data_IF_325650151698
#
_entry.id   IF_325650151698
#
_cell.length_a   1.000
_cell.length_b   1.000
_cell.length_c   1.000
_cell.angle_alpha   90.00
_cell.angle_beta   90.00
_cell.angle_gamma   90.00
#
_symmetry.space_group_name_H-M   'P 1'
#
loop_
_entity.id
_entity.type
_entity.pdbx_description
1 polymer ?
#
# COMPACT_ATOMS: atom_id res chain seq x y z
N UNK A 1 -14.21 36.79 15.12
CA UNK A 1 -13.31 36.92 13.89
C UNK A 1 -13.17 36.15 13.15
N UNK A 2 -14.58 34.92 13.00
CA UNK A 2 -14.73 33.56 12.33
C UNK A 2 -15.82 33.33 11.40
N UNK A 3 -16.28 34.36 10.78
CA UNK A 3 -17.28 34.15 9.84
C UNK A 3 -17.05 34.25 8.65
N UNK A 4 -15.59 34.31 8.17
CA UNK A 4 -14.82 35.02 6.57
C UNK A 4 -14.74 33.46 6.27
N UNK A 5 -14.27 31.99 6.99
CA UNK A 5 -13.84 30.98 6.32
C UNK A 5 -15.28 30.11 6.20
N UNK A 6 -16.38 30.44 6.76
CA UNK A 6 -17.73 29.75 6.27
C UNK A 6 -18.08 29.99 5.08
N UNK A 7 -17.90 31.47 5.06
CA UNK A 7 -18.59 31.71 3.25
C UNK A 7 -17.71 31.67 2.24
N UNK A 8 -16.23 31.03 2.56
CA UNK A 8 -15.48 30.65 1.17
C UNK A 8 -15.83 29.01 0.66
N UNK A 9 -16.41 28.57 1.92
CA UNK A 9 -16.53 26.87 1.75
C UNK A 9 -18.21 26.82 0.81
N UNK A 10 -18.80 27.72 0.89
CA UNK A 10 -20.13 27.40 0.28
C UNK A 10 -19.82 27.67 -1.47
N UNK A 11 -19.14 28.51 -1.49
CA UNK A 11 -18.60 28.76 -3.08
C UNK A 11 -18.34 27.59 -3.87
N UNK A 12 -17.86 26.73 -3.48
CA UNK A 12 -16.92 25.22 -3.84
C UNK A 12 -18.05 24.40 -3.82
N UNK A 13 -19.46 24.55 -3.19
CA UNK A 13 -20.11 23.61 -3.75
C UNK A 13 -21.31 24.22 -4.87
N UNK A 14 -20.71 23.81 -5.87
CA UNK A 14 -21.10 23.96 -7.16
C UNK A 14 -22.23 23.71 -7.52
N UNK A 15 -23.35 24.20 -8.23
CA UNK A 15 -24.86 24.12 -8.84
C UNK A 15 -24.09 22.02 -9.45
N UNK A 16 -24.91 21.75 -9.28
CA UNK A 16 -25.45 20.34 -9.49
C UNK A 16 -26.12 20.35 -11.27
N UNK A 17 -25.42 21.80 -11.66
CA UNK A 17 -25.98 21.81 -13.29
C UNK A 17 -24.93 20.99 -13.92
N UNK A 18 -24.81 19.65 -14.13
CA UNK A 18 -24.56 18.67 -14.60
C UNK A 18 -24.74 18.43 -15.94
N UNK A 19 -24.47 19.35 -16.96
CA UNK A 19 -24.80 18.78 -18.24
C UNK A 19 -22.97 17.82 -18.40
N UNK A 20 -22.99 17.02 -18.72
CA UNK A 20 -21.92 15.97 -19.21
C UNK A 20 -21.44 16.55 -20.19
N UNK A 21 -20.22 16.80 -20.04
CA UNK A 21 -19.58 16.93 -21.04
C UNK A 21 -19.11 15.50 -21.85
N UNK A 22 -19.14 15.50 -22.96
CA UNK A 22 -18.86 14.44 -24.06
C UNK A 22 -17.71 14.87 -24.62
N UNK A 23 -16.48 13.13 -24.66
CA UNK A 23 -15.32 13.74 -25.12
C UNK A 23 -15.14 12.10 -26.35
N UNK A 24 -14.42 13.07 -27.47
CA UNK A 24 -14.09 12.14 -28.56
C UNK A 24 -12.79 11.85 -28.04
N UNK A 25 -11.79 10.92 -28.23
CA UNK A 25 -9.97 10.30 -28.34
C UNK A 25 -9.71 9.63 -29.64
N UNK A 26 -8.62 9.79 -30.13
CA UNK A 26 -8.13 8.43 -31.30
C UNK A 26 -7.39 7.45 -30.85
N UNK A 27 -7.47 6.58 -30.71
CA UNK A 27 -6.39 5.34 -30.05
C UNK A 27 -5.43 5.27 -31.34
N UNK A 28 -4.22 5.09 -30.95
CA UNK A 28 -2.89 4.90 -31.73
C UNK A 28 -3.55 3.99 -32.74
N UNK A 29 -4.04 3.31 -32.86
CA UNK A 29 -4.48 2.05 -34.01
C UNK A 29 -5.86 2.96 -34.46
N UNK A 30 -5.91 3.78 -34.64
CA UNK A 30 -7.03 4.60 -35.71
C UNK A 30 -8.53 4.48 -35.28
N UNK A 31 -8.81 3.88 -34.21
CA UNK A 31 -10.22 3.73 -33.94
C UNK A 31 -10.92 5.02 -32.77
N UNK A 32 -11.61 5.28 -32.94
CA UNK A 32 -12.35 6.42 -31.82
C UNK A 32 -13.29 5.91 -31.03
N UNK A 33 -12.80 6.81 -29.74
CA UNK A 33 -13.72 6.65 -28.39
C UNK A 33 -14.31 7.49 -28.21
N UNK A 34 -15.73 7.41 -27.84
CA UNK A 34 -16.82 8.62 -27.83
C UNK A 34 -17.19 8.21 -26.46
N UNK A 35 -17.31 8.98 -25.35
CA UNK A 35 -17.89 9.13 -24.16
C UNK A 35 -18.33 10.06 -23.07
N UNK A 36 -18.78 10.21 -21.85
CA UNK A 36 -19.25 11.28 -21.11
C UNK A 36 -17.75 11.56 -19.88
N UNK A 37 -17.32 12.58 -19.95
CA UNK A 37 -16.52 12.73 -18.99
C UNK A 37 -16.64 12.50 -17.18
N UNK A 38 -16.29 11.65 -16.35
CA UNK A 38 -16.70 11.62 -15.13
C UNK A 38 -16.11 12.79 -14.23
N UNK A 39 -16.16 12.92 -12.82
CA UNK A 39 -15.57 13.88 -11.68
C UNK A 39 -13.88 13.23 -11.51
N UNK A 40 -13.93 11.80 -11.53
CA UNK A 40 -12.78 11.48 -11.60
C UNK A 40 -11.74 10.82 -13.32
N UNK A 41 -10.66 10.70 -13.47
CA UNK A 41 -10.12 10.01 -14.97
C UNK A 41 -10.61 8.46 -14.45
N UNK A 42 -10.65 8.93 -16.54
CA UNK A 42 -11.28 7.51 -16.36
C UNK A 42 -9.83 6.73 -17.97
N UNK A 43 -9.69 5.48 -17.24
CA UNK A 43 -8.76 4.34 -18.01
C UNK A 43 -10.17 3.95 -19.06
N UNK A 44 -10.17 3.78 -20.31
CA UNK A 44 -10.62 3.18 -21.23
C UNK A 44 -9.49 2.22 -21.60
N UNK A 45 -9.94 1.04 -22.17
CA UNK A 45 -9.09 -0.14 -23.13
C UNK A 45 -10.00 -0.29 -24.26
N UNK A 46 -8.99 -0.19 -25.42
CA UNK A 46 -9.19 -0.11 -26.75
C UNK A 46 -9.97 -1.34 -26.65
N UNK A 47 -11.05 -1.39 -27.60
CA UNK A 47 -11.67 -2.80 -28.17
C UNK A 47 -11.05 -3.34 -29.24
N UNK A 48 -10.02 -2.44 -29.91
CA UNK A 48 -9.54 -3.24 -31.65
C UNK A 48 -7.81 -3.94 -31.48
N UNK A 49 -7.02 -2.68 -30.38
CA UNK A 49 -5.24 -2.85 -30.23
C UNK A 49 -5.56 -3.22 -28.95
N UNK A 50 -6.33 -3.03 -27.55
CA UNK A 50 -5.87 -3.54 -26.20
C UNK A 50 -5.31 -2.44 -25.56
N UNK A 51 -4.63 -1.36 -26.13
CA UNK A 51 -4.22 -0.12 -25.64
C UNK A 51 -4.78 0.87 -24.68
N UNK A 52 -4.34 1.31 -23.70
CA UNK A 52 -5.01 2.56 -22.88
C UNK A 52 -5.08 4.02 -22.93
N UNK A 53 -6.63 4.36 -23.33
CA UNK A 53 -6.24 5.29 -23.39
C UNK A 53 -6.89 6.07 -22.03
N UNK A 54 -5.80 7.52 -21.60
CA UNK A 54 -6.48 8.07 -20.51
C UNK A 54 -7.29 8.92 -20.93
N UNK A 55 -8.87 9.56 -19.96
CA UNK A 55 -9.37 10.37 -20.37
C UNK A 55 -9.51 11.61 -19.05
N UNK A 56 -9.21 12.60 -19.22
CA UNK A 56 -9.24 13.37 -18.23
C UNK A 56 -10.05 13.73 -17.54
N UNK A 57 -10.25 14.14 -16.40
CA UNK A 57 -11.55 14.45 -15.60
C UNK A 57 -11.96 15.94 -16.32
N UNK A 58 -13.28 15.59 -15.62
CA UNK A 58 -14.16 16.73 -16.20
C UNK A 58 -13.27 18.45 -15.59
N UNK A 59 -12.91 19.42 -16.42
CA UNK A 59 -12.15 20.38 -16.12
C UNK A 59 -12.99 21.31 -14.50
N UNK A 60 -11.97 21.45 -13.36
CA UNK A 60 -12.72 22.08 -12.21
C UNK A 60 -12.97 23.51 -12.14
N UNK A 61 -12.45 23.85 -13.55
CA UNK A 61 -12.51 25.47 -13.35
C UNK A 61 -13.81 26.06 -14.25
N UNK A 62 -14.34 26.87 -13.85
CA UNK A 62 -15.71 27.57 -14.49
C UNK A 62 -15.37 27.85 -15.52
N UNK A 63 -16.17 27.47 -16.75
CA UNK A 63 -16.12 28.07 -18.15
C UNK A 63 -15.63 29.88 -18.09
N UNK A 64 -14.71 30.37 -18.68
CA UNK A 64 -14.22 32.09 -18.23
C UNK A 64 -15.54 32.28 -18.77
N UNK A 65 -16.31 33.02 -17.85
CA UNK A 65 -17.29 34.22 -18.32
C UNK A 65 -16.79 34.90 -19.50
N UNK A 66 -17.67 34.33 -20.38
CA UNK A 66 -17.56 35.40 -21.63
C UNK A 66 -17.02 36.69 -21.39
N UNK A 67 -16.22 37.65 -21.43
CA UNK A 67 -16.17 39.00 -21.14
C UNK A 67 -16.69 39.48 -22.59
N UNK A 68 -17.60 40.87 -21.59
CA UNK A 68 -18.80 41.40 -22.44
C UNK A 68 -18.11 41.57 -23.32
N UNK A 69 -18.30 41.49 -24.75
CA UNK A 69 -17.80 42.08 -26.36
C UNK A 69 -17.14 43.40 -26.01
N UNK A 70 -16.06 43.17 -26.38
CA UNK A 70 -15.25 45.03 -26.12
C UNK A 70 -15.75 45.52 -27.23
N UNK A 71 -16.47 46.62 -26.82
CA UNK A 71 -17.00 47.69 -27.73
C UNK A 71 -15.45 48.03 -28.07
N UNK A 72 -16.25 48.40 -29.87
CA UNK A 72 -15.06 48.19 -30.78
C UNK A 72 -14.26 49.63 -30.15
N UNK A 73 -13.36 49.50 -29.84
CA UNK A 73 -12.23 50.59 -29.23
C UNK A 73 -11.70 50.78 -30.72
N UNK A 74 -12.24 52.78 -30.64
CA UNK A 74 -11.78 53.15 -31.81
C UNK A 74 -10.40 53.59 -31.61
N UNK A 75 -9.44 53.21 -33.01
CA UNK A 75 -7.89 53.37 -33.29
C UNK A 75 -7.56 54.83 -32.46
N UNK A 76 -6.88 54.94 -31.67
CA UNK A 76 -6.59 55.74 -30.86
C UNK A 76 -4.93 55.66 -31.32
N UNK A 77 -3.89 56.52 -32.09
CA UNK A 77 -3.06 56.62 -33.17
C UNK A 77 -1.98 56.40 -32.05
N UNK A 78 -0.71 54.91 -32.05
CA UNK A 78 0.16 54.70 -31.78
C UNK A 78 1.30 55.78 -31.57
N UNK A 79 2.21 56.17 -30.53
CA UNK A 79 2.84 56.15 -29.73
C UNK A 79 4.09 55.48 -29.41
N UNK A 80 4.68 55.36 -30.04
CA UNK A 80 6.01 54.65 -29.90
C UNK A 80 7.31 55.01 -28.86
N UNK A 81 7.25 54.64 -27.54
CA UNK A 81 8.40 54.69 -26.69
C UNK A 81 8.69 53.51 -25.89
N UNK A 82 9.66 52.61 -26.78
CA UNK A 82 11.08 52.24 -26.17
C UNK A 82 11.53 52.95 -25.02
N UNK A 83 11.48 51.44 -23.74
CA UNK A 83 12.38 51.32 -22.81
C UNK A 83 12.47 50.18 -22.33
N UNK A 84 13.94 49.41 -22.97
CA UNK A 84 14.79 49.04 -22.37
C UNK A 84 15.00 48.44 -20.99
N UNK A 85 15.34 47.22 -20.99
CA UNK A 85 16.45 46.36 -20.30
C UNK A 85 16.35 47.04 -19.14
N UNK A 86 16.57 45.90 -17.79
CA UNK A 86 17.20 45.52 -17.10
C UNK A 86 17.39 44.27 -16.59
N UNK A 87 18.88 43.64 -16.87
CA UNK A 87 19.49 42.65 -16.47
C UNK A 87 19.47 42.50 -14.66
N UNK A 88 20.03 41.66 -14.08
CA UNK A 88 20.74 41.10 -12.60
C UNK A 88 19.51 40.77 -11.33
N UNK A 89 19.56 39.02 -11.26
CA UNK A 89 20.84 38.74 -10.36
C UNK A 89 20.65 37.55 -9.59
N UNK A 90 21.53 36.87 -9.50
CA UNK A 90 21.82 35.75 -8.41
C UNK A 90 21.99 35.70 -7.29
N UNK A 91 21.65 34.89 -6.71
CA UNK A 91 21.39 34.19 -5.20
C UNK A 91 22.08 33.03 -4.92
N UNK A 92 23.44 32.57 -4.37
CA UNK A 92 24.13 31.29 -4.23
C UNK A 92 23.70 31.13 -2.48
N UNK A 93 24.52 29.39 -2.47
CA UNK A 93 25.05 28.74 -1.01
C UNK A 93 23.47 28.80 0.09
N UNK A 94 23.94 27.64 0.53
CA UNK A 94 24.51 27.56 1.80
C UNK A 94 24.13 25.70 2.02
N UNK A 95 26.16 25.27 2.05
CA UNK A 95 26.43 23.71 2.52
C UNK A 95 26.54 24.18 3.81
N UNK A 96 25.82 23.29 4.91
CA UNK A 96 26.20 23.29 6.52
C UNK A 96 26.58 21.85 6.53
N UNK A 97 27.68 21.41 6.65
CA UNK A 97 28.83 21.62 7.91
C UNK A 97 28.70 20.68 8.71
N UNK A 98 29.42 19.28 8.34
CA UNK A 98 29.89 18.11 9.12
C UNK A 98 30.24 19.16 10.93
N UNK A 99 29.75 18.09 11.74
CA UNK A 99 30.35 18.67 13.32
C UNK A 99 30.76 16.81 14.06
N UNK A 100 32.25 17.12 13.94
CA UNK A 100 33.03 16.02 14.39
C UNK A 100 32.89 16.26 15.82
N UNK A 101 32.52 14.98 16.80
CA UNK A 101 32.38 15.20 18.53
C UNK A 101 34.11 15.23 18.74
N UNK A 102 34.06 15.70 20.06
CA UNK A 102 35.46 15.74 20.54
C UNK A 102 35.98 14.86 21.15
N UNK A 103 37.47 13.93 20.91
CA UNK A 103 37.57 13.00 22.21
C UNK A 103 37.56 13.71 23.19
N UNK A 104 37.51 13.03 24.52
CA UNK A 104 37.93 13.04 25.66
C UNK A 104 39.10 12.46 26.42
N UNK A 105 39.96 13.19 27.02
CA UNK A 105 41.08 12.61 27.28
C UNK A 105 41.38 12.12 28.30
N UNK A 106 41.79 10.80 28.51
CA UNK A 106 41.78 10.32 29.95
C UNK A 106 43.19 10.68 30.41
N UNK A 107 42.86 11.21 32.02
CA UNK A 107 44.09 11.25 32.71
C UNK A 107 43.79 10.08 33.88
N UNK A 108 45.45 9.76 34.11
CA UNK A 108 45.81 8.56 34.87
C UNK A 108 44.99 9.12 36.56
N UNK A 109 44.80 8.38 37.49
CA UNK A 109 44.29 8.80 38.77
C UNK A 109 45.60 8.63 39.40
N UNK A 110 45.69 9.82 40.48
CA UNK A 110 46.58 9.11 41.62
C UNK A 110 46.51 8.17 42.85
N UNK A 111 47.31 7.72 42.90
CA UNK A 111 47.24 6.81 44.12
C UNK A 111 46.88 7.21 45.44
N UNK A 112 46.23 7.24 46.34
CA UNK A 112 45.34 7.60 47.44
C UNK A 112 45.73 6.41 48.33
N UNK A 113 46.59 6.84 49.60
CA UNK A 113 46.41 5.83 50.89
C UNK A 113 45.05 5.60 51.05
N UNK A 114 45.24 4.44 51.34
CA UNK A 114 43.68 3.28 52.12
C UNK A 114 43.59 3.81 53.29
N UNK A 115 42.35 5.06 53.44
CA UNK A 115 42.09 5.37 54.97
C UNK A 115 41.13 3.84 55.04
N UNK A 116 41.38 3.10 56.00
CA UNK A 116 40.36 2.14 56.68
C UNK A 116 38.92 2.45 57.20
N UNK A 117 38.13 2.64 56.67
CA UNK A 117 36.72 3.09 56.98
C UNK A 117 36.02 1.95 58.45
N UNK A 118 35.49 2.98 59.70
CA UNK A 118 35.11 2.38 60.54
C UNK A 118 33.71 1.30 60.44
N UNK A 119 34.05 0.00 61.16
CA UNK A 119 32.77 -0.98 61.07
C UNK A 119 31.55 -0.73 61.35
N UNK A 120 30.97 0.02 60.29
CA UNK A 120 29.59 0.40 60.58
C UNK A 120 28.46 -1.18 60.63
N UNK A 121 28.30 -1.57 61.72
CA UNK A 121 27.27 -2.64 62.07
C UNK A 121 25.99 -1.88 62.86
N UNK A 122 24.86 -1.51 61.84
CA UNK A 122 23.61 -1.73 62.17
C UNK A 122 22.62 -1.24 60.91
N UNK A 123 23.23 -0.46 59.83
CA UNK A 123 22.48 -0.02 58.91
C UNK A 123 21.84 -0.60 57.77
N UNK A 124 22.00 -2.06 58.08
CA UNK A 124 21.44 -3.06 56.99
C UNK A 124 19.68 -2.88 56.56
N UNK A 125 19.51 -2.91 57.92
CA UNK A 125 17.74 -3.05 58.14
C UNK A 125 17.12 -1.74 57.12
N UNK A 126 17.61 -0.67 57.63
CA UNK A 126 17.54 0.80 57.02
C UNK A 126 17.26 0.85 55.36
N UNK A 127 18.47 0.19 55.18
CA UNK A 127 18.63 0.28 53.19
C UNK A 127 17.69 -0.71 52.89
N UNK A 128 17.70 -2.35 53.57
CA UNK A 128 16.60 -2.78 53.11
C UNK A 128 15.00 -1.82 52.50
N UNK A 129 14.63 -1.53 53.48
CA UNK A 129 13.35 -0.47 53.85
C UNK A 129 13.41 0.57 52.82
N UNK A 130 14.38 1.54 52.63
CA UNK A 130 14.44 2.36 51.15
C UNK A 130 14.58 1.57 50.32
N UNK A 131 15.21 0.56 49.70
CA UNK A 131 15.36 0.03 48.72
C UNK A 131 13.64 -0.20 48.08
N UNK A 132 12.65 -0.79 48.99
CA UNK A 132 11.58 -1.41 49.09
C UNK A 132 10.38 0.01 48.51
N UNK A 133 10.94 1.05 49.22
CA UNK A 133 10.03 2.12 48.87
C UNK A 133 10.55 2.93 47.86
N UNK A 134 11.98 3.19 47.58
CA UNK A 134 12.05 3.27 45.82
C UNK A 134 11.51 1.96 44.87
N UNK A 135 11.76 0.29 44.84
CA UNK A 135 10.91 0.22 44.26
C UNK A 135 9.87 0.02 43.62
N UNK A 136 8.79 0.19 44.83
CA UNK A 136 7.31 0.40 44.66
C UNK A 136 7.26 2.24 43.99
N UNK A 137 8.14 2.94 44.46
CA UNK A 137 8.06 4.32 43.74
C UNK A 137 8.41 3.95 42.12
N UNK A 138 9.45 3.67 41.73
CA UNK A 138 9.26 3.08 40.37
C UNK A 138 8.47 2.14 39.86
N UNK A 139 7.90 1.20 40.35
CA UNK A 139 6.90 0.61 40.04
C UNK A 139 5.27 1.44 39.84
N UNK A 140 4.89 2.31 40.49
CA UNK A 140 3.72 3.38 40.33
C UNK A 140 3.77 4.05 39.11
N UNK A 141 5.30 4.57 38.92
CA UNK A 141 5.29 5.33 37.97
C UNK A 141 5.59 4.55 36.56
N UNK A 142 5.77 3.38 36.69
CA UNK A 142 5.49 2.85 35.55
C UNK A 142 4.42 2.22 34.68
N UNK A 143 3.37 1.73 35.90
CA UNK A 143 2.04 1.72 36.21
C UNK A 143 1.00 2.81 35.75
N UNK A 144 1.26 4.27 36.39
CA UNK A 144 0.89 5.32 35.63
C UNK A 144 1.31 5.32 34.20
N UNK A 145 2.59 5.45 33.58
CA UNK A 145 3.17 5.50 32.52
C UNK A 145 2.03 4.43 31.38
N UNK A 146 2.30 3.43 31.63
CA UNK A 146 1.79 2.57 30.92
C UNK A 146 0.00 2.92 30.58
N UNK A 147 -0.44 2.86 31.66
CA UNK A 147 -1.93 3.89 31.76
C UNK A 147 -2.11 4.67 30.75
N UNK A 148 -1.01 6.25 31.00
CA UNK A 148 -1.70 6.90 29.88
C UNK A 148 -1.12 6.70 28.75
N UNK A 149 -0.38 5.66 28.43
CA UNK A 149 0.28 4.68 26.86
C UNK A 149 -1.29 3.97 26.14
N UNK A 150 -2.06 3.28 27.37
CA UNK A 150 -3.11 2.57 26.96
C UNK A 150 -4.23 3.66 26.64
N UNK A 151 -4.20 4.70 27.25
CA UNK A 151 -5.37 5.68 27.27
C UNK A 151 -5.00 6.09 26.06
N UNK A 152 -3.54 7.14 25.33
CA UNK A 152 -3.65 7.66 24.10
C UNK A 152 -3.84 6.18 23.16
N UNK A 153 -3.51 5.15 23.36
CA UNK A 153 -3.34 4.45 22.09
C UNK A 153 -5.17 4.06 21.77
N UNK A 154 -6.02 3.76 22.81
CA UNK A 154 -7.62 3.75 23.10
C UNK A 154 -8.28 4.79 22.13
N UNK A 155 -7.68 6.16 22.24
CA UNK A 155 -8.40 7.28 21.94
C UNK A 155 -8.07 7.24 20.45
N UNK A 156 -6.31 6.90 20.13
CA UNK A 156 -5.97 7.01 18.97
C UNK A 156 -7.06 5.73 17.70
N UNK A 157 -6.90 4.82 18.41
CA UNK A 157 -8.01 3.72 17.79
C UNK A 157 -9.10 4.35 17.65
N UNK A 158 -10.07 5.41 18.42
CA UNK A 158 -11.31 5.77 18.03
C UNK A 158 -11.08 7.05 16.83
N UNK A 159 -10.46 7.50 16.95
CA UNK A 159 -10.03 8.71 16.01
C UNK A 159 -10.12 8.36 14.64
N UNK A 160 -8.91 6.96 14.85
CA UNK A 160 -8.82 5.96 13.76
C UNK A 160 -9.73 5.40 12.81
N UNK A 161 -10.76 4.62 13.20
CA UNK A 161 -11.86 3.69 12.92
C UNK A 161 -12.37 4.96 12.58
N UNK A 162 -13.24 5.84 13.04
CA UNK A 162 -14.07 6.68 11.98
C UNK A 162 -13.38 7.21 10.47
N UNK A 163 -12.16 7.89 10.89
CA UNK A 163 -11.10 8.21 9.69
C UNK A 163 -11.02 7.33 8.41
N UNK A 164 -10.47 5.78 9.18
CA UNK A 164 -11.20 4.79 7.73
C UNK A 164 -11.87 4.56 7.62
N UNK A 165 -13.05 4.68 8.19
CA UNK A 165 -14.61 4.14 7.74
C UNK A 165 -14.66 5.46 6.46
N UNK A 166 -14.45 6.43 6.31
CA UNK A 166 -14.45 7.87 5.71
C UNK A 166 -13.62 7.62 4.62
N UNK A 167 -12.50 7.07 5.32
CA UNK A 167 -11.77 7.11 3.62
C UNK A 167 -11.72 6.20 2.70
N UNK A 168 -12.31 5.32 3.41
CA UNK A 168 -12.85 3.46 2.65
C UNK A 168 -13.62 4.53 1.41
N UNK A 169 -14.66 4.17 2.29
CA UNK A 169 -16.12 5.35 1.46
C UNK A 169 -15.57 5.71 0.26
N UNK A 170 -14.85 6.53 0.52
CA UNK A 170 -14.34 7.88 -0.50
C UNK A 170 -13.24 7.46 -1.51
N UNK A 171 -13.10 5.61 -1.22
CA UNK A 171 -12.21 5.13 -2.30
C UNK A 171 -10.30 5.84 -1.80
N UNK A 172 -10.48 6.61 -1.10
CA UNK A 172 -8.68 7.21 -0.79
C UNK A 172 -7.63 6.36 0.10
N UNK A 173 -7.38 5.24 -0.94
CA UNK A 173 -6.62 4.02 -0.15
C UNK A 173 -4.94 4.30 0.33
N UNK A 174 -4.33 5.47 -0.43
CA UNK A 174 -3.01 5.53 0.16
C UNK A 174 -3.84 6.21 2.00
N UNK A 175 -4.71 7.10 2.25
CA UNK A 175 -4.82 7.62 3.27
C UNK A 175 -5.57 6.31 4.62
N UNK A 176 -6.76 5.79 4.12
CA UNK A 176 -7.11 4.69 4.56
C UNK A 176 -5.86 3.71 5.32
N UNK A 177 -4.83 2.61 4.10
CA UNK A 177 -3.41 2.21 4.36
C UNK A 177 -2.93 2.80 5.75
N UNK A 178 -2.66 4.69 5.57
CA UNK A 178 -1.89 5.16 6.56
C UNK A 178 -2.78 5.35 8.29
N UNK A 179 -3.79 5.21 7.43
CA UNK A 179 -5.13 5.29 9.33
C UNK A 179 -5.12 3.85 9.77
N UNK A 180 -4.76 2.61 9.22
CA UNK A 180 -4.82 1.50 9.43
C UNK A 180 -4.14 0.92 9.71
N UNK A 181 -2.78 1.55 9.64
CA UNK A 181 -0.90 1.07 10.38
C UNK A 181 -1.36 1.65 11.30
N UNK A 182 -1.87 2.95 11.97
CA UNK A 182 -1.52 3.65 13.11
C UNK A 182 -2.85 2.55 14.02
N UNK A 183 -4.44 2.18 13.37
CA UNK A 183 -5.14 1.60 14.42
C UNK A 183 -4.36 0.41 14.41
N UNK A 184 -3.73 -0.52 13.69
CA UNK A 184 -3.36 -1.62 13.87
C UNK A 184 -2.05 -1.89 15.08
N UNK A 185 -0.88 -0.79 15.19
CA UNK A 185 0.15 -0.49 15.78
C UNK A 185 -0.48 0.12 17.51
N UNK A 186 -1.69 0.93 16.91
CA UNK A 186 -2.64 0.86 18.46
C UNK A 186 -3.27 -0.39 19.15
N UNK A 187 -4.00 -1.31 18.47
CA UNK A 187 -4.63 -2.36 18.48
C UNK A 187 -3.33 -3.53 19.55
N UNK A 188 -2.24 -3.37 18.69
CA UNK A 188 -1.15 -4.48 19.03
C UNK A 188 -0.66 -3.61 20.75
N UNK A 189 -0.57 -2.31 20.58
CA UNK A 189 -0.03 -2.02 22.08
C UNK A 189 -1.33 -2.42 23.36
N UNK A 190 -1.87 -2.15 23.06
CA UNK A 190 -3.46 -2.73 23.84
C UNK A 190 -3.42 -4.18 23.94
N UNK A 191 -2.34 -4.91 23.20
CA UNK A 191 -2.18 -6.81 23.33
C UNK A 191 -4.35 -6.91 22.94
N UNK A 192 -4.77 -6.14 22.05
CA UNK A 192 -5.91 -6.82 21.50
C UNK A 192 -5.98 -7.27 20.66
N UNK A 193 -6.49 -8.18 20.31
CA UNK A 193 -6.75 -9.91 19.48
C UNK A 193 -8.01 -9.69 19.11
N UNK A 194 -8.89 -9.06 18.98
CA UNK A 194 -10.68 -9.24 18.89
C UNK A 194 -10.77 -8.95 17.04
N UNK A 195 -11.37 -9.34 17.03
CA UNK A 195 -12.31 -9.63 15.58
C UNK A 195 -12.02 -8.24 14.88
N UNK A 196 -12.70 -6.83 16.02
CA UNK A 196 -12.43 -5.59 15.25
C UNK A 196 -10.83 -6.16 14.80
N UNK A 197 -9.84 -5.69 15.87
CA UNK A 197 -8.13 -5.91 15.46
C UNK A 197 -7.83 -6.72 13.91
N UNK A 198 -8.49 -7.77 14.19
CA UNK A 198 -8.00 -9.01 12.96
C UNK A 198 -8.40 -8.59 11.66
N UNK A 199 -10.13 -7.58 11.74
CA UNK A 199 -10.58 -6.82 10.48
C UNK A 199 -8.82 -5.81 10.02
N UNK A 200 -8.94 -4.97 11.25
CA UNK A 200 -7.51 -3.79 10.79
C UNK A 200 -6.63 -4.51 10.11
N UNK A 201 -6.01 -5.41 10.53
CA UNK A 201 -4.73 -6.30 10.17
C UNK A 201 -4.80 -6.73 8.60
N UNK A 202 -6.54 -7.74 8.56
CA UNK A 202 -6.88 -7.69 7.45
C UNK A 202 -7.02 -6.53 5.85
N UNK A 203 -7.73 -5.49 6.68
CA UNK A 203 -7.78 -4.13 5.70
C UNK A 203 -6.47 -3.73 5.12
N UNK A 204 -5.46 -3.29 6.57
CA UNK A 204 -4.09 -3.02 5.93
C UNK A 204 -3.03 -3.64 4.91
N UNK A 205 -3.74 -4.81 5.16
CA UNK A 205 -2.92 -6.10 3.72
C UNK A 205 -3.43 -5.75 2.53
N UNK A 206 -5.08 -5.74 2.15
CA UNK A 206 -5.67 -5.61 1.17
C UNK A 206 -5.20 -4.41 0.78
N UNK A 207 -5.49 -2.77 1.44
CA UNK A 207 -5.23 -1.88 1.16
C UNK A 207 -3.83 -1.75 0.89
N UNK A 208 -2.20 -2.43 1.26
CA UNK A 208 -1.26 -2.33 0.94
C UNK A 208 -1.17 -3.08 -0.63
N UNK A 209 -1.66 -4.21 -0.73
CA UNK A 209 -1.86 -4.99 -1.75
C UNK A 209 -2.00 -4.03 -2.95
N UNK A 210 -3.46 -3.53 -2.83
CA UNK A 210 -4.14 -2.78 -3.61
C UNK A 210 -2.76 -1.24 -4.03
N UNK A 211 -2.47 -0.66 -2.87
CA UNK A 211 -1.58 0.57 -3.26
C UNK A 211 -0.18 0.41 -4.15
N UNK A 212 0.21 -1.19 -4.21
CA UNK A 212 1.71 -1.47 -4.62
C UNK A 212 1.34 -2.44 -6.12
N UNK A 213 -0.18 -2.40 -6.09
CA UNK A 213 -0.49 -3.37 -7.74
C UNK A 213 0.64 -3.44 -8.82
N UNK A 214 0.83 -4.07 -9.40
CA UNK A 214 1.18 -4.31 -10.64
C UNK A 214 0.76 -3.42 -11.80
N UNK A 215 1.71 -2.47 -12.29
CA UNK A 215 0.78 -1.53 -13.57
C UNK A 215 0.65 -2.27 -15.15
N UNK A 216 1.31 -3.34 -14.93
CA UNK A 216 1.13 -4.02 -16.36
C UNK A 216 0.93 -5.58 -15.93
N UNK A 217 0.06 -6.43 -16.84
CA UNK A 217 -0.84 -7.15 -15.93
C UNK A 217 0.36 -8.55 -16.35
N UNK A 218 -0.17 -9.69 -15.44
CA UNK A 218 0.91 -10.43 -15.14
C UNK A 218 1.23 -11.33 -17.38
N UNK A 219 0.39 -11.66 -17.59
CA UNK A 219 0.32 -12.26 -19.10
C UNK A 219 2.00 -11.65 -19.90
N UNK A 220 1.67 -9.86 -19.70
CA UNK A 220 2.44 -9.26 -20.62
C UNK A 220 4.13 -9.54 -19.57
N UNK A 221 3.94 -9.29 -18.63
CA UNK A 221 5.11 -9.44 -17.86
C UNK A 221 6.01 -11.20 -18.63
N UNK A 222 5.05 -12.47 -18.38
CA UNK A 222 5.74 -13.63 -18.96
C UNK A 222 5.69 -13.24 -20.28
N UNK A 223 5.09 -12.35 -21.23
CA UNK A 223 5.32 -12.51 -22.96
C UNK A 223 6.45 -12.02 -22.81
N UNK A 224 6.93 -10.77 -21.93
CA UNK A 224 8.20 -10.01 -22.06
C UNK A 224 9.54 -11.64 -21.98
N UNK A 225 9.28 -12.15 -20.92
CA UNK A 225 10.13 -13.22 -20.19
C UNK A 225 10.16 -14.37 -21.81
N UNK A 226 9.38 -14.48 -22.28
CA UNK A 226 8.94 -15.44 -23.37
C UNK A 226 9.73 -15.09 -24.41
N UNK A 227 9.94 -13.59 -24.98
CA UNK A 227 10.82 -12.79 -26.13
C UNK A 227 11.78 -12.98 -26.13
N UNK A 228 12.54 -13.17 -24.80
CA UNK A 228 13.69 -13.44 -25.04
C UNK A 228 14.21 -14.83 -24.95
N UNK A 229 14.95 -15.16 -26.49
CA UNK A 229 15.62 -15.98 -26.95
C UNK A 229 17.18 -16.90 -26.78
N UNK A 230 18.06 -15.69 -25.85
CA UNK A 230 18.98 -16.31 -25.77
C UNK A 230 19.56 -17.12 -24.70
N UNK A 231 20.29 -18.50 -24.57
CA UNK A 231 21.09 -19.02 -23.95
C UNK A 231 20.91 -18.67 -22.58
N UNK A 232 21.82 -17.39 -22.24
CA UNK A 232 22.38 -16.76 -21.34
C UNK A 232 20.95 -15.86 -20.36
N UNK A 233 19.74 -16.22 -20.97
CA UNK A 233 18.33 -15.76 -20.74
C UNK A 233 18.17 -16.03 -18.68
N UNK A 234 18.42 -16.89 -18.42
CA UNK A 234 17.45 -17.25 -16.97
C UNK A 234 18.33 -16.17 -15.74
N UNK A 235 19.67 -15.75 -15.82
CA UNK A 235 20.47 -14.85 -15.27
C UNK A 235 20.00 -13.27 -15.79
N UNK A 236 19.93 -13.02 -17.54
CA UNK A 236 19.44 -11.75 -17.47
C UNK A 236 18.04 -11.62 -17.54
N UNK A 237 16.97 -12.21 -17.27
CA UNK A 237 15.60 -12.35 -17.12
C UNK A 237 15.52 -11.85 -15.67
N UNK A 238 15.91 -13.03 -14.78
CA UNK A 238 15.73 -13.00 -13.47
C UNK A 238 16.45 -10.96 -12.75
N UNK A 239 17.90 -10.97 -13.52
CA UNK A 239 18.14 -9.48 -13.05
C UNK A 239 17.07 -8.48 -13.27
N UNK A 240 16.54 -8.94 -14.84
CA UNK A 240 15.46 -7.72 -14.98
C UNK A 240 13.96 -7.55 -14.20
N UNK A 241 13.51 -9.16 -13.78
CA UNK A 241 12.34 -9.29 -13.48
C UNK A 241 12.47 -8.92 -11.79
N UNK A 242 13.89 -9.06 -11.03
CA UNK A 242 14.32 -8.46 -9.86
C UNK A 242 14.13 -6.78 -10.00
N UNK A 243 14.96 -6.08 -10.60
CA UNK A 243 14.81 -4.84 -10.36
C UNK A 243 13.50 -4.21 -10.91
N UNK A 244 12.39 -4.79 -11.32
CA UNK A 244 11.51 -3.68 -12.37
C UNK A 244 10.11 -4.47 -11.61
N UNK A 245 9.91 -5.98 -11.36
CA UNK A 245 8.25 -6.82 -10.69
C UNK A 245 8.64 -7.47 -9.11
N UNK A 246 9.83 -7.18 -8.78
CA UNK A 246 9.94 -8.02 -7.21
C UNK A 246 9.34 -7.20 -6.10
N UNK A 247 8.36 -7.89 -5.48
CA UNK A 247 8.10 -7.40 -4.39
C UNK A 247 6.66 -6.55 -4.76
N UNK A 248 6.39 -6.64 -6.37
CA UNK A 248 5.08 -5.92 -6.51
C UNK A 248 3.77 -6.81 -6.66
N UNK A 249 2.87 -6.05 -6.52
CA UNK A 249 1.74 -6.97 -5.95
C UNK A 249 0.73 -7.18 -7.62
N UNK A 250 0.81 -9.02 -7.42
CA UNK A 250 -0.42 -9.44 -8.52
C UNK A 250 -1.58 -9.39 -8.03
N UNK A 251 -2.64 -9.35 -8.41
CA UNK A 251 -4.21 -9.90 -7.92
C UNK A 251 -4.60 -10.93 -8.77
N UNK A 252 -4.70 -11.61 -8.31
CA UNK A 252 -5.08 -13.31 -8.74
C UNK A 252 -7.01 -13.89 -8.33
N UNK A 253 -7.40 -14.53 -9.17
CA UNK A 253 -8.48 -14.99 -9.06
C UNK A 253 -8.53 -16.18 -10.03
N UNK A 254 -8.17 -17.94 -8.99
CA UNK A 254 -7.69 -18.69 -9.30
C UNK A 254 -8.90 -19.71 -8.57
N UNK A 255 -8.06 -21.59 -8.80
CA UNK A 255 -8.37 -22.06 -7.94
C UNK A 255 -7.40 -22.74 -7.12
N UNK A 256 -6.68 -22.85 -6.31
CA UNK A 256 -5.48 -23.06 -5.02
C UNK A 256 -5.98 -24.51 -5.07
N UNK A 257 -4.58 -25.18 -5.27
CA UNK A 257 -4.82 -26.82 -5.45
C UNK A 257 -3.22 -27.40 -4.23
N UNK A 258 -3.59 -28.05 -3.46
CA UNK A 258 -2.79 -28.26 -2.39
C UNK A 258 -1.73 -29.16 -3.20
N UNK A 259 -0.30 -28.71 -2.76
CA UNK A 259 0.44 -29.54 -3.64
C UNK A 259 1.12 -30.37 -2.65
N UNK A 260 1.11 -32.18 -3.32
CA UNK A 260 1.83 -32.80 -2.11
C UNK A 260 3.29 -32.74 -1.99
N UNK A 261 3.50 -32.51 -0.67
CA UNK A 261 4.80 -32.48 -0.31
C UNK A 261 5.83 -33.77 -0.63
N UNK A 262 7.28 -33.52 -1.24
CA UNK A 262 7.70 -34.28 -1.68
C UNK A 262 8.08 -35.06 -0.40
N UNK A 263 8.05 -36.77 -0.04
CA UNK A 263 8.17 -37.61 1.48
C UNK A 263 9.43 -37.51 1.65
N UNK A 264 10.42 -37.28 1.01
CA UNK A 264 11.26 -37.48 1.13
C UNK A 264 12.43 -36.04 2.13
N UNK A 265 11.63 -34.96 2.58
CA UNK A 265 12.09 -34.37 3.39
C UNK A 265 11.63 -34.44 4.76
N UNK A 266 11.92 -34.87 5.29
CA UNK A 266 10.94 -34.90 7.11
C UNK A 266 11.25 -32.83 7.74
N UNK A 267 12.14 -32.49 6.95
CA UNK A 267 12.44 -31.24 7.96
C UNK A 267 10.81 -30.45 7.57
N UNK A 268 10.50 -30.07 8.97
CA UNK A 268 9.06 -28.95 9.51
C UNK A 268 8.52 -28.34 8.68
N UNK A 269 8.34 -28.16 7.11
CA UNK A 269 7.83 -27.41 6.65
C UNK A 269 6.59 -26.91 7.62
N UNK A 270 6.55 -25.68 8.00
CA UNK A 270 5.96 -24.99 8.96
C UNK A 270 4.54 -24.64 8.14
N UNK A 271 4.62 -24.46 6.75
CA UNK A 271 3.74 -24.24 5.58
C UNK A 271 3.79 -24.62 4.34
N UNK A 272 2.05 -25.62 4.03
CA UNK A 272 2.33 -26.34 2.75
C UNK A 272 2.35 -25.33 1.53
N UNK A 273 3.12 -25.77 0.33
CA UNK A 273 2.90 -25.04 -1.16
C UNK A 273 1.57 -25.60 -1.59
N UNK A 274 1.27 -24.18 -2.33
CA UNK A 274 -0.41 -24.42 -2.91
C UNK A 274 0.19 -23.94 -4.35
N UNK A 275 -0.46 -24.51 -5.45
CA UNK A 275 -0.31 -24.57 -6.82
C UNK A 275 -1.60 -23.40 -7.30
N UNK A 276 -1.60 -22.39 -7.36
CA UNK A 276 -2.56 -21.66 -7.89
C UNK A 276 -2.57 -21.81 -9.47
N UNK A 277 -3.98 -22.30 -9.91
CA UNK A 277 -4.16 -22.84 -11.57
C UNK A 277 -4.50 -21.43 -12.62
N UNK A 278 -4.00 -20.99 -12.94
CA UNK A 278 -4.52 -19.57 -13.97
C UNK A 278 -4.64 -20.49 -15.44
N UNK A 279 -5.70 -19.91 -15.92
CA UNK A 279 -6.14 -20.07 -17.25
C UNK A 279 -5.79 -19.24 -18.60
N UNK A 280 -4.30 -19.44 -18.15
CA UNK A 280 -3.62 -18.52 -19.29
C UNK A 280 -2.54 -19.47 -19.72
N UNK A 281 -2.33 -18.73 -21.09
CA UNK A 281 -0.98 -19.66 -21.87
C UNK A 281 -0.11 -18.34 -22.37
N UNK A 282 1.28 -18.32 -22.45
CA UNK A 282 1.80 -17.40 -23.22
C UNK A 282 2.90 -18.01 -24.26
N UNK A 283 2.45 -17.15 -24.90
CA UNK A 283 3.85 -16.68 -25.87
C UNK A 283 3.62 -17.47 -27.09
N UNK A 284 4.01 -18.01 -28.11
CA UNK A 284 3.61 -18.24 -29.22
C UNK A 284 3.97 -20.11 -28.89
N UNK A 285 4.63 -20.40 -27.97
CA UNK A 285 4.92 -22.03 -27.57
C UNK A 285 3.44 -22.05 -26.84
N UNK A 286 2.20 -21.64 -26.57
CA UNK A 286 1.08 -21.54 -25.81
C UNK A 286 1.63 -22.16 -24.67
N UNK A 287 2.95 -21.64 -23.50
CA UNK A 287 3.18 -22.63 -22.08
C UNK A 287 2.55 -21.88 -21.21
N UNK A 288 1.94 -23.35 -20.61
CA UNK A 288 0.95 -23.25 -19.07
C UNK A 288 1.66 -22.49 -18.28
N UNK A 289 1.09 -21.38 -17.25
CA UNK A 289 1.33 -20.68 -16.31
C UNK A 289 0.97 -21.64 -15.02
N UNK A 290 2.09 -21.94 -13.84
CA UNK A 290 1.51 -22.20 -12.96
C UNK A 290 2.16 -21.10 -11.81
N UNK A 291 1.03 -20.86 -10.92
CA UNK A 291 1.89 -19.79 -9.61
C UNK A 291 1.60 -20.68 -8.63
N UNK A 292 2.82 -20.68 -8.09
CA UNK A 292 3.24 -21.51 -6.69
C UNK A 292 3.04 -20.03 -5.71
N UNK A 293 2.65 -21.15 -4.37
CA UNK A 293 2.53 -20.54 -3.20
C UNK A 293 2.74 -20.55 -1.34
N UNK A 294 3.37 -20.04 -0.99
CA UNK A 294 3.39 -20.91 0.26
C UNK A 294 2.81 -19.55 1.16
N UNK A 295 1.36 -20.03 1.74
CA UNK A 295 0.93 -19.40 2.38
C UNK A 295 0.01 -20.07 3.55
N UNK A 296 0.69 -20.01 4.97
CA UNK A 296 -0.64 -19.94 6.31
C UNK A 296 -2.11 -19.64 6.53
N UNK A 297 -2.09 -18.24 5.11
CA UNK A 297 -3.45 -18.44 4.89
C UNK A 297 -4.24 -18.99 4.12
N UNK A 298 -3.82 -19.57 2.95
CA UNK A 298 -4.15 -20.54 1.99
C UNK A 298 -4.91 -21.58 3.13
N UNK A 299 -3.64 -22.55 4.02
CA UNK A 299 -3.74 -23.53 4.72
C UNK A 299 -5.20 -23.41 5.90
N UNK A 300 -5.64 -22.07 6.07
CA UNK A 300 -6.34 -22.07 6.95
C UNK A 300 -7.90 -21.84 6.29
N UNK A 301 -7.49 -21.40 4.91
CA UNK A 301 -9.13 -21.17 4.00
C UNK A 301 -9.02 -22.20 3.22
N UNK A 302 -8.45 -23.08 2.40
CA UNK A 302 -8.79 -24.38 1.87
C UNK A 302 -8.68 -25.45 2.70
N UNK A 303 -7.58 -25.52 3.63
CA UNK A 303 -7.64 -26.77 4.04
C UNK A 303 -6.76 -27.88 3.26
N UNK A 304 -7.41 -29.11 3.10
CA UNK A 304 -6.62 -29.63 2.27
C UNK A 304 -7.24 -30.08 0.80
N UNK A 305 -8.44 -29.39 0.52
CA UNK A 305 -9.22 -29.84 -0.46
C UNK A 305 -9.01 -28.53 -1.72
N UNK A 306 -9.17 -28.79 -2.99
CA UNK A 306 -9.12 -27.59 -3.72
C UNK A 306 -10.00 -26.67 -3.53
N UNK A 307 -10.12 -25.34 -3.32
CA UNK A 307 -10.92 -24.05 -3.39
C UNK A 307 -10.71 -23.37 -4.35
N UNK A 308 -11.40 -22.38 -4.71
CA UNK A 308 -11.56 -21.22 -5.56
C UNK A 308 -11.37 -20.28 -4.91
N UNK A 309 -10.45 -19.40 -4.76
CA UNK A 309 -9.75 -17.95 -3.93
C UNK A 309 -9.62 -16.83 -4.63
N UNK A 310 -9.92 -15.36 -4.07
CA UNK A 310 -9.65 -14.15 -4.31
C UNK A 310 -8.13 -13.71 -3.48
N UNK A 311 -7.17 -13.67 -4.05
CA UNK A 311 -5.97 -13.23 -3.32
C UNK A 311 -4.74 -12.20 -4.34
N UNK A 312 -4.32 -12.23 -3.26
CA UNK A 312 -3.09 -11.01 -3.89
C UNK A 312 -1.57 -11.54 -2.90
N UNK A 313 -0.83 -11.02 -4.33
CA UNK A 313 0.45 -11.84 -4.23
C UNK A 313 1.50 -10.80 -4.31
N UNK A 314 2.90 -10.93 -3.63
CA UNK A 314 3.73 -10.04 -4.45
C UNK A 314 4.64 -10.95 -4.63
N UNK A 315 4.89 -10.64 -6.12
CA UNK A 315 6.05 -11.92 -6.56
C UNK A 315 7.24 -11.36 -6.22
N UNK A 316 8.14 -12.82 -6.09
CA UNK A 316 9.21 -12.99 -6.01
C UNK A 316 10.63 -13.80 -7.10
N UNK A 317 9.63 -14.22 -7.81
CA UNK A 317 10.44 -14.70 -9.37
C UNK A 317 9.74 -15.15 -10.20
N UNK A 318 10.49 -15.63 -11.33
CA UNK A 318 9.63 -16.17 -12.49
C UNK A 318 10.69 -17.18 -12.55
N UNK A 319 10.14 -18.20 -13.20
CA UNK A 319 11.11 -19.42 -14.30
C UNK A 319 10.81 -20.18 -14.69
N UNK A 320 10.88 -20.69 -16.03
CA UNK A 320 10.64 -21.51 -16.84
C UNK A 320 11.27 -22.87 -16.33
N UNK A 321 10.45 -23.63 -16.58
CA UNK A 321 10.76 -25.00 -16.10
C UNK A 321 11.27 -26.07 -17.11
N UNK A 322 12.08 -27.03 -16.72
CA UNK A 322 13.65 -27.31 -17.49
C UNK A 322 13.05 -27.60 -19.02
N UNK A 323 12.21 -28.47 -18.78
CA UNK A 323 11.48 -28.96 -20.39
C UNK A 323 11.06 -27.79 -21.03
N UNK A 324 10.72 -26.54 -20.98
CA UNK A 324 10.60 -25.51 -21.64
C UNK A 324 8.83 -25.46 -22.09
N UNK A 325 8.37 -25.66 -20.70
CA UNK A 325 6.87 -26.13 -21.71
C UNK A 325 5.61 -25.27 -20.12
N UNK A 326 6.52 -24.71 -18.80
CA UNK A 326 5.29 -24.50 -18.48
C UNK A 326 6.43 -23.18 -17.72
N UNK A 327 5.78 -22.07 -17.40
CA UNK A 327 6.48 -20.69 -16.94
C UNK A 327 5.57 -20.77 -15.35
N UNK A 328 6.59 -21.19 -14.09
CA UNK A 328 6.22 -20.72 -13.25
C UNK A 328 6.69 -19.49 -12.36
N UNK A 329 5.76 -18.67 -11.56
CA UNK A 329 5.66 -17.54 -10.73
C UNK A 329 5.44 -18.13 -9.50
N UNK A 330 5.88 -17.33 -8.75
CA UNK A 330 6.64 -17.76 -7.24
C UNK A 330 6.07 -16.40 -6.26
N UNK A 331 5.01 -16.62 -5.48
CA UNK A 331 5.03 -15.58 -4.70
C UNK A 331 6.42 -15.42 -3.52
N UNK A 332 6.28 -14.26 -2.63
CA UNK A 332 7.23 -14.28 -1.55
C UNK A 332 6.41 -14.67 -0.84
N UNK A 333 6.94 -16.15 -0.02
CA UNK A 333 6.63 -16.77 0.84
C UNK A 333 5.39 -15.98 2.36
N UNK A 334 4.20 -16.57 2.43
CA UNK A 334 3.39 -15.93 3.94
C UNK A 334 3.10 -14.39 3.53
N UNK A 335 3.28 -13.82 2.07
CA UNK A 335 3.10 -12.76 2.39
C UNK A 335 1.57 -12.36 1.41
N UNK A 336 1.05 -13.90 1.03
CA UNK A 336 -0.20 -13.67 0.18
C UNK A 336 -1.29 -13.17 1.18
N UNK A 337 -2.31 -12.42 0.20
CA UNK A 337 -3.59 -11.87 1.17
C UNK A 337 -4.44 -12.38 0.43
N UNK A 338 -5.71 -13.40 0.97
CA UNK A 338 -6.50 -13.59 1.10
C UNK A 338 -7.92 -12.33 0.73
N UNK A 339 -8.13 -11.70 -0.64
CA UNK A 339 -9.06 -10.71 -0.29
C UNK A 339 -10.54 -11.11 0.47
N UNK A 340 -10.79 -10.18 1.20
CA UNK A 340 -12.36 -10.12 1.93
C UNK A 340 -13.24 -9.46 2.16
N UNK A 341 -12.67 -8.02 1.80
CA UNK A 341 -13.71 -6.78 2.29
C UNK A 341 -14.06 -6.34 0.88
N UNK A 342 -15.20 -6.18 0.63
CA UNK A 342 -16.15 -6.02 -0.75
C UNK A 342 -16.12 -4.57 -0.97
N UNK A 343 -15.66 -3.88 -0.20
CA UNK A 343 -15.25 -2.26 -0.84
C UNK A 343 -13.68 -2.28 -1.21
N UNK A 344 -13.12 -2.75 -0.75
CA UNK A 344 -11.16 -3.10 -1.36
C UNK A 344 -11.15 -3.68 -2.60
N UNK A 345 -12.22 -4.58 -2.61
CA UNK A 345 -12.43 -5.56 -4.12
C UNK A 345 -12.70 -4.39 -5.36
N UNK A 346 -14.16 -3.99 -4.69
CA UNK A 346 -14.59 -2.64 -5.57
C UNK A 346 -13.78 -1.68 -5.99
N UNK A 347 -12.67 -1.12 -5.14
CA UNK A 347 -12.01 -0.42 -5.26
C UNK A 347 -10.72 -1.18 -6.54
N UNK A 348 -10.38 -2.30 -6.71
CA UNK A 348 -9.90 -2.96 -7.56
C UNK A 348 -10.43 -2.39 -9.49
N UNK A 349 -11.72 -1.54 -9.05
CA UNK A 349 -12.54 -1.63 -10.32
C UNK A 349 -13.43 -2.97 -10.62
N UNK A 350 -13.18 -3.83 -9.89
CA UNK A 350 -13.66 -5.18 -10.14
C UNK A 350 -15.75 -5.37 -9.59
N UNK A 351 -16.38 -5.41 -10.45
CA UNK A 351 -17.78 -5.53 -9.90
C UNK A 351 -18.24 -7.01 -9.30
N UNK A 352 -18.40 -6.95 -8.02
CA UNK A 352 -19.01 -8.36 -7.44
C UNK A 352 -19.65 -9.40 -8.78
N UNK A 353 -20.68 -8.47 -9.22
CA UNK A 353 -21.78 -8.95 -9.90
C UNK A 353 -21.73 -8.88 -11.50
N UNK A 354 -20.22 -8.83 -11.86
CA UNK A 354 -19.01 -9.18 -13.01
C UNK A 354 -18.63 -10.75 -12.88
N UNK A 355 -18.17 -11.11 -11.46
CA UNK A 355 -17.69 -11.91 -11.27
C UNK A 355 -18.36 -13.25 -10.32
N UNK A 356 -18.99 -14.40 -11.45
CA UNK A 356 -19.79 -15.31 -11.31
C UNK A 356 -19.09 -15.53 -9.37
N UNK A 357 -20.02 -15.48 -8.87
CA UNK A 357 -19.85 -16.08 -7.35
C UNK A 357 -18.72 -15.42 -6.51
N UNK A 358 -18.33 -14.17 -6.73
CA UNK A 358 -17.26 -13.38 -6.73
C UNK A 358 -17.21 -12.79 -5.09
N UNK A 359 -18.81 -12.32 -5.02
CA UNK A 359 -19.26 -11.95 -3.68
C UNK A 359 -19.63 -13.33 -2.51
N UNK A 360 -20.14 -14.16 -3.04
CA UNK A 360 -19.84 -15.87 -2.11
C UNK A 360 -18.50 -15.91 -1.93
N UNK A 361 -17.36 -16.29 -2.57
CA UNK A 361 -16.23 -16.24 -2.18
C UNK A 361 -15.98 -15.33 -1.40
N UNK A 362 -15.69 -13.78 -1.32
CA UNK A 362 -15.55 -13.28 -0.71
C UNK A 362 -16.22 -13.45 0.86
N UNK A 363 -16.89 -13.73 1.10
CA UNK A 363 -17.94 -13.79 2.61
C UNK A 363 -17.37 -15.44 3.07
N UNK A 364 -17.42 -16.32 2.23
CA UNK A 364 -16.55 -17.14 2.38
C UNK A 364 -15.21 -17.46 2.75
N UNK A 365 -14.23 -16.41 2.58
CA UNK A 365 -12.75 -16.43 2.62
C UNK A 365 -13.04 -15.47 3.92
N UNK A 366 -13.83 -14.33 3.98
CA UNK A 366 -13.87 -13.36 5.63
C UNK A 366 -14.15 -14.36 6.88
N UNK A 367 -15.40 -15.27 6.35
CA UNK A 367 -15.60 -16.13 7.60
C UNK A 367 -14.20 -17.27 7.71
N UNK A 368 -13.34 -17.43 6.94
CA UNK A 368 -12.67 -18.50 7.48
C UNK A 368 -11.21 -18.17 7.05
N UNK A 369 -11.47 -16.78 7.53
CA UNK A 369 -10.13 -15.99 8.38
C UNK A 369 -10.69 -15.35 9.73
N UNK A 370 -11.83 -15.59 10.30
CA UNK A 370 -12.70 -15.51 11.18
C UNK A 370 -12.93 -13.66 11.46
N UNK A 371 -13.27 -13.15 10.51
CA UNK A 371 -13.49 -11.77 10.27
C UNK A 371 -15.23 -11.50 10.05
N UNK A 372 -15.98 -12.78 10.43
CA UNK A 372 -17.30 -12.66 10.61
C UNK A 372 -18.31 -12.76 11.66
N UNK A 373 -17.91 -11.31 12.52
CA UNK A 373 -19.38 -11.51 13.78
C UNK A 373 -19.78 -10.61 12.98
N UNK A 374 -21.38 -10.88 13.30
CA UNK A 374 -22.87 -9.71 13.21
C UNK A 374 -22.85 -8.63 13.17
#
# INVERSE_FOLDING_TARGET
MSNWISKATGAFRGDDSSASVAFTLECECGQEHTGLRRQKWQRLSCRSCGGALFVLQRDPYPPPKELPEARPVRPEMLDETEVESRSTASAPRKSTRTTPTPRKPSIPAPEVPAVSSPRQGSGRTFRLVMLGVVALGVLMVAVIVRGQRNEAARRLLQSASNEIEVSLANAQWIEARNKLREAVAAAERLGQQDEQAARYHQLLRETTALSDLLSVPLTDILEEADKIDDPELPRKWADLFQARYRDRWAFIEGRAIPRPVPDETPEIQETREWLVELPLTVGRKLRRVELIVQSSSLDKVCGAEPRDVIMAIPLDRVEQSPDGKVWRVFAVPNETVLWSDRRTYEGMGYLPEESLGAAQRLDEQRKSLGLGGE
#
